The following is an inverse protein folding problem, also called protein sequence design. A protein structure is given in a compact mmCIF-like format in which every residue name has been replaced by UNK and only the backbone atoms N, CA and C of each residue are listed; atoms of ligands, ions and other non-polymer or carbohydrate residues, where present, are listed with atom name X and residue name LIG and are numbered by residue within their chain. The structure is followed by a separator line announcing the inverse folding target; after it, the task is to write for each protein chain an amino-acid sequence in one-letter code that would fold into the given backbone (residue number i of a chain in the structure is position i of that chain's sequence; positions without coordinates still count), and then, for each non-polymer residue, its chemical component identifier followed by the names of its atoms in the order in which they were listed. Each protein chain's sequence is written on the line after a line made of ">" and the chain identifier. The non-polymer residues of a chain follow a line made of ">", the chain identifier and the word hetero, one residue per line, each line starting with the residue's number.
data_IF_532653504174
#
_entry.id   IF_532653504174
#
_cell.length_a   1.000
_cell.length_b   1.000
_cell.length_c   1.000
_cell.angle_alpha   90.00
_cell.angle_beta   90.00
_cell.angle_gamma   90.00
#
_symmetry.space_group_name_H-M   'P 1'
#
loop_
_entity.id
_entity.type
_entity.pdbx_description
1 polymer ?
#
# COMPACT_ATOMS: atom_id res chain seq x y z
N UNK A 1 -55.12 32.54 31.90
CA UNK A 1 -55.39 31.34 32.02
C UNK A 1 -54.78 31.26 30.74
N UNK A 2 -53.76 30.28 30.31
CA UNK A 2 -53.32 29.09 29.36
C UNK A 2 -52.75 29.93 28.10
N UNK A 3 -51.66 30.33 27.64
CA UNK A 3 -51.24 30.12 26.59
C UNK A 3 -50.53 28.16 26.57
N UNK A 4 -51.27 27.74 25.20
CA UNK A 4 -50.84 26.79 25.08
C UNK A 4 -49.57 26.73 24.20
N UNK A 5 -48.28 26.01 24.67
CA UNK A 5 -47.79 26.07 24.08
C UNK A 5 -47.80 24.64 22.76
N UNK A 6 -47.47 24.74 21.52
CA UNK A 6 -46.82 23.29 20.49
C UNK A 6 -45.55 23.14 21.09
N UNK A 7 -45.05 22.06 21.20
CA UNK A 7 -44.02 21.63 20.81
C UNK A 7 -44.04 19.57 20.08
N UNK A 8 -43.70 19.45 19.53
CA UNK A 8 -42.16 19.56 18.86
C UNK A 8 -42.23 19.18 17.44
N UNK A 9 -41.56 20.09 16.45
CA UNK A 9 -40.96 19.42 15.05
C UNK A 9 -39.98 18.39 15.69
N UNK A 10 -40.30 17.02 15.49
CA UNK A 10 -39.58 16.01 15.95
C UNK A 10 -38.07 16.13 15.45
N UNK A 11 -37.16 16.45 16.60
CA UNK A 11 -35.90 16.41 16.22
C UNK A 11 -35.67 15.38 15.68
N UNK A 12 -35.25 15.46 14.21
CA UNK A 12 -33.99 14.71 13.94
C UNK A 12 -33.06 14.31 14.70
N UNK A 13 -33.02 12.88 15.45
CA UNK A 13 -31.65 12.68 16.07
C UNK A 13 -30.88 12.94 15.03
N UNK A 14 -30.03 13.24 15.28
CA UNK A 14 -28.49 12.91 14.62
C UNK A 14 -28.10 12.19 15.52
N UNK A 15 -27.84 11.42 14.31
CA UNK A 15 -27.82 9.55 15.00
C UNK A 15 -25.84 10.46 15.05
N UNK A 16 -25.83 9.95 15.89
CA UNK A 16 -24.34 10.26 16.85
C UNK A 16 -23.56 8.81 15.85
N UNK A 17 -23.06 9.00 15.11
CA UNK A 17 -21.90 8.05 14.65
C UNK A 17 -20.69 7.59 15.47
N UNK A 18 -20.95 6.03 15.88
CA UNK A 18 -20.29 5.52 16.62
C UNK A 18 -18.66 5.60 16.40
N UNK A 19 -17.78 6.16 17.78
CA UNK A 19 -16.03 5.93 17.71
C UNK A 19 -16.24 4.75 16.53
N UNK A 20 -14.99 5.14 15.39
CA UNK A 20 -14.08 4.43 15.43
C UNK A 20 -12.68 3.57 15.60
N UNK A 21 -12.77 2.84 15.84
CA UNK A 21 -11.95 2.27 17.62
C UNK A 21 -11.10 1.25 16.58
N UNK A 22 -9.75 0.91 17.38
CA UNK A 22 -9.27 0.15 16.77
C UNK A 22 -9.66 -1.19 17.98
N UNK A 23 -9.62 -2.56 16.90
CA UNK A 23 -10.50 -3.62 17.14
C UNK A 23 -11.76 -3.70 16.92
N UNK A 24 -12.37 -2.69 16.41
CA UNK A 24 -13.93 -2.61 16.14
C UNK A 24 -14.17 -3.66 14.84
N UNK A 25 -15.04 -4.56 14.49
CA UNK A 25 -15.45 -5.40 13.79
C UNK A 25 -16.58 -4.81 13.25
N UNK A 26 -16.31 -4.15 11.48
CA UNK A 26 -17.28 -3.53 10.85
C UNK A 26 -16.50 -4.16 9.09
N UNK A 27 -17.88 -4.17 8.64
CA UNK A 27 -17.87 -4.01 7.08
C UNK A 27 -17.53 -2.74 6.29
N UNK A 28 -16.80 -2.40 5.09
CA UNK A 28 -16.36 -1.51 4.59
C UNK A 28 -17.12 -0.24 4.70
N UNK A 29 -18.54 -0.54 4.66
CA UNK A 29 -19.28 0.45 4.16
C UNK A 29 -19.81 1.25 5.40
N UNK A 30 -19.84 0.59 6.57
CA UNK A 30 -19.72 0.41 7.97
C UNK A 30 -18.44 1.57 8.47
N UNK A 31 -17.86 1.14 8.32
CA UNK A 31 -15.59 1.18 8.05
C UNK A 31 -15.81 3.15 7.96
N UNK A 32 -15.95 3.10 6.44
CA UNK A 32 -16.02 4.51 5.94
C UNK A 32 -16.97 5.21 6.33
N UNK A 33 -18.40 5.14 6.38
CA UNK A 33 -19.00 5.70 7.38
C UNK A 33 -18.99 6.37 8.31
N UNK A 34 -17.92 5.72 9.42
CA UNK A 34 -17.30 5.76 10.68
C UNK A 34 -16.17 6.63 10.67
N UNK A 35 -15.50 6.31 9.83
CA UNK A 35 -13.92 6.95 9.33
C UNK A 35 -14.58 8.27 8.64
N UNK A 36 -15.33 8.55 7.35
CA UNK A 36 -15.57 9.99 7.21
C UNK A 36 -16.23 10.93 7.99
N UNK A 37 -16.43 10.65 9.52
CA UNK A 37 -16.94 11.22 10.42
C UNK A 37 -15.91 11.45 11.47
N UNK A 38 -14.71 11.22 11.44
CA UNK A 38 -13.81 10.91 12.19
C UNK A 38 -12.38 12.19 11.86
N UNK A 39 -12.49 13.34 11.31
CA UNK A 39 -11.58 13.98 11.27
C UNK A 39 -10.52 14.23 11.63
N UNK A 40 -10.39 13.67 12.96
CA UNK A 40 -9.01 14.06 14.04
C UNK A 40 -8.33 12.43 13.41
N UNK A 41 -8.85 11.51 12.82
CA UNK A 41 -7.96 9.97 12.55
C UNK A 41 -7.24 10.44 11.05
N UNK A 42 -6.18 10.16 11.46
CA UNK A 42 -5.16 10.19 9.66
C UNK A 42 -4.90 9.50 9.11
N UNK A 43 -5.35 8.10 9.55
CA UNK A 43 -5.07 6.89 8.79
C UNK A 43 -5.63 5.65 9.44
N UNK A 44 -6.21 5.02 8.86
CA UNK A 44 -7.37 3.73 9.72
C UNK A 44 -7.54 2.68 8.60
N UNK A 45 -6.96 1.43 8.50
CA UNK A 45 -7.33 0.49 7.94
C UNK A 45 -8.31 -0.78 8.71
N UNK A 46 -9.13 -1.01 7.54
CA UNK A 46 -9.76 -2.52 7.76
C UNK A 46 -9.21 -3.53 7.21
N UNK A 47 -8.73 -5.01 8.13
CA UNK A 47 -8.45 -5.63 7.58
C UNK A 47 -8.65 -7.32 8.09
N UNK A 48 -9.53 -7.90 7.33
CA UNK A 48 -10.47 -9.19 7.93
C UNK A 48 -11.58 -8.40 8.90
N UNK A 49 -11.99 -7.57 8.45
CA UNK A 49 -12.86 -6.61 9.13
C UNK A 49 -12.74 -5.93 10.53
N UNK A 50 -11.65 -6.00 10.78
CA UNK A 50 -10.81 -5.49 12.20
C UNK A 50 -10.30 -4.20 11.63
N UNK A 51 -10.80 -2.97 12.33
CA UNK A 51 -9.98 -1.88 12.60
C UNK A 51 -8.81 -1.53 13.17
N UNK A 52 -7.91 -1.15 11.90
CA UNK A 52 -7.00 -0.72 12.92
C UNK A 52 -6.40 0.64 12.48
N UNK A 53 -5.90 1.55 13.75
CA UNK A 53 -6.05 2.88 14.26
C UNK A 53 -4.71 2.70 14.31
N UNK A 54 -3.36 3.39 13.30
CA UNK A 54 -2.10 2.59 13.71
C UNK A 54 -1.57 4.19 14.66
N UNK A 55 -0.78 3.69 15.33
CA UNK A 55 0.16 4.83 16.13
C UNK A 55 1.04 5.29 15.25
N UNK A 56 1.47 6.93 15.78
CA UNK A 56 1.62 8.08 15.17
C UNK A 56 3.31 7.16 14.99
N UNK A 57 3.77 7.60 13.71
CA UNK A 57 5.17 7.08 12.74
C UNK A 57 6.02 8.05 13.20
N UNK A 58 7.06 7.20 13.61
CA UNK A 58 8.86 7.98 13.98
C UNK A 58 9.01 8.02 12.88
N UNK A 59 10.21 8.94 13.04
CA UNK A 59 11.11 9.55 12.35
C UNK A 59 12.17 7.98 12.35
N UNK A 60 12.94 7.80 13.02
CA UNK A 60 13.12 6.29 13.13
C UNK A 60 12.80 5.16 13.17
N UNK A 61 12.91 3.88 11.92
CA UNK A 61 12.41 2.93 12.17
C UNK A 61 11.18 3.01 11.00
N UNK A 62 10.56 3.91 10.70
CA UNK A 62 9.66 3.77 10.00
C UNK A 62 9.41 5.55 8.32
N UNK A 63 9.90 6.44 9.26
CA UNK A 63 9.25 7.73 8.31
C UNK A 63 10.76 7.97 7.29
N UNK A 64 12.15 7.82 7.87
CA UNK A 64 13.02 7.58 7.52
C UNK A 64 12.88 6.79 5.81
N UNK A 65 12.72 5.64 6.72
CA UNK A 65 12.73 3.98 5.40
C UNK A 65 11.12 4.53 4.49
N UNK A 66 10.12 5.07 4.72
CA UNK A 66 9.24 4.98 3.83
C UNK A 66 9.43 6.19 2.81
N UNK A 67 10.28 7.30 3.20
CA UNK A 67 10.86 8.18 2.30
C UNK A 67 12.11 7.48 1.53
N UNK A 68 12.84 6.81 2.01
CA UNK A 68 13.82 6.41 1.14
C UNK A 68 13.16 5.54 0.02
N UNK A 69 12.11 4.00 0.32
CA UNK A 69 11.20 3.24 -0.46
C UNK A 69 10.73 3.98 -1.77
N UNK A 70 9.96 5.00 -1.00
CA UNK A 70 9.26 6.10 -1.67
C UNK A 70 9.91 7.05 -2.84
N UNK A 71 11.26 7.69 -2.60
CA UNK A 71 12.37 8.18 -3.42
C UNK A 71 12.51 6.84 -5.00
N UNK A 72 12.98 5.64 -4.52
CA UNK A 72 13.43 4.55 -5.26
C UNK A 72 12.33 4.28 -5.84
N UNK A 73 11.03 4.25 -5.66
CA UNK A 73 9.89 3.79 -6.50
C UNK A 73 9.38 5.05 -7.42
N UNK A 74 9.59 6.39 -6.82
CA UNK A 74 9.29 7.45 -7.69
C UNK A 74 10.47 7.75 -8.54
N UNK A 75 11.74 7.39 -8.27
CA UNK A 75 12.85 6.96 -9.45
C UNK A 75 12.81 6.27 -10.47
N UNK A 76 11.90 5.22 -10.29
CA UNK A 76 11.01 3.84 -11.25
C UNK A 76 10.09 4.43 -12.10
N UNK A 77 9.26 4.98 -11.49
CA UNK A 77 8.24 5.53 -12.00
C UNK A 77 8.31 6.99 -13.16
N UNK A 78 9.51 7.66 -12.46
CA UNK A 78 9.84 8.93 -13.70
C UNK A 78 10.61 8.52 -15.10
N UNK A 79 10.89 6.65 -14.96
CA UNK A 79 11.67 6.40 -15.96
C UNK A 79 10.41 5.65 -16.76
N UNK A 80 9.22 5.76 -16.20
CA UNK A 80 8.50 4.54 -16.35
C UNK A 80 7.61 4.93 -16.95
N UNK A 81 6.74 5.59 -18.08
CA UNK A 81 5.63 5.94 -18.11
C UNK A 81 4.50 4.64 -18.32
N UNK A 82 3.42 4.70 -17.37
CA UNK A 82 2.50 4.05 -17.39
C UNK A 82 2.19 3.15 -16.37
N UNK A 83 3.27 3.28 -15.41
CA UNK A 83 3.74 3.01 -13.88
C UNK A 83 3.19 4.26 -13.29
N UNK A 84 2.51 3.95 -12.02
CA UNK A 84 2.02 4.74 -10.88
C UNK A 84 2.40 4.31 -9.27
N UNK A 85 2.88 4.97 -8.72
CA UNK A 85 3.19 5.29 -7.54
C UNK A 85 2.52 6.16 -6.25
N UNK A 86 1.85 5.62 -5.42
CA UNK A 86 1.75 6.25 -4.24
C UNK A 86 1.87 5.94 -2.59
N UNK A 87 1.63 6.74 -1.92
CA UNK A 87 1.99 6.56 -0.55
C UNK A 87 0.14 6.70 0.26
N UNK A 88 0.61 5.84 1.01
CA UNK A 88 -0.70 5.73 2.19
C UNK A 88 -2.13 5.80 1.62
N UNK A 89 -2.13 5.65 0.35
CA UNK A 89 -3.02 6.12 -0.54
C UNK A 89 -4.48 4.23 0.04
N UNK A 90 -5.54 4.99 0.14
CA UNK A 90 -6.86 3.75 0.21
C UNK A 90 -6.99 3.22 -0.76
N UNK A 91 -6.84 1.45 -0.34
CA UNK A 91 -7.22 0.40 -1.36
C UNK A 91 -8.16 -0.76 -1.11
N UNK A 92 -9.23 -0.26 -2.14
CA UNK A 92 -10.49 -1.18 -2.10
C UNK A 92 -10.07 -2.61 -2.46
N UNK A 93 -10.22 -3.56 -1.43
CA UNK A 93 -10.03 -4.99 -1.99
C UNK A 93 -11.30 -6.25 -2.10
N UNK A 94 -11.91 -6.06 -0.87
CA UNK A 94 -13.51 -6.31 -0.86
C UNK A 94 -14.57 -5.74 0.41
N UNK A 95 -15.44 -6.58 0.82
CA UNK A 95 -16.06 -6.27 1.67
C UNK A 95 -15.58 -6.13 3.03
N UNK A 96 -14.50 -7.09 2.92
CA UNK A 96 -13.94 -6.32 4.82
C UNK A 96 -12.58 -6.31 4.35
N UNK A 97 -11.93 -5.46 3.37
CA UNK A 97 -10.57 -5.39 3.36
C UNK A 97 -10.39 -3.91 2.51
N UNK A 98 -9.78 -2.91 3.66
CA UNK A 98 -9.57 -1.59 2.94
C UNK A 98 -8.51 -1.16 3.51
N UNK A 99 -7.10 -1.63 3.29
CA UNK A 99 -5.72 -1.07 3.75
C UNK A 99 -5.39 -0.07 3.20
N UNK A 100 -4.54 0.48 3.82
CA UNK A 100 -3.63 1.85 3.40
C UNK A 100 -2.13 1.61 3.10
N UNK A 101 -1.66 0.77 2.28
CA UNK A 101 -0.48 0.33 2.38
C UNK A 101 0.61 1.60 2.54
N UNK A 102 1.83 1.27 2.88
CA UNK A 102 2.84 2.29 3.11
C UNK A 102 3.67 2.90 1.98
N UNK A 103 3.46 1.80 0.71
CA UNK A 103 3.65 2.41 -0.44
C UNK A 103 3.04 1.24 -1.48
N UNK A 104 2.84 1.44 -2.52
CA UNK A 104 2.14 1.33 -3.76
C UNK A 104 2.48 1.75 -5.26
N UNK A 105 2.99 0.09 -5.98
CA UNK A 105 3.03 0.57 -7.56
C UNK A 105 2.40 0.10 -7.97
N UNK A 106 1.63 0.70 -9.18
CA UNK A 106 0.41 0.03 -9.84
C UNK A 106 0.37 0.28 -11.50
N UNK A 107 0.20 -0.65 -12.47
CA UNK A 107 0.48 -0.22 -13.91
C UNK A 107 -1.19 0.37 -13.91
N UNK A 108 -1.43 1.71 -14.83
CA UNK A 108 -2.19 2.45 -14.47
C UNK A 108 -3.51 2.40 -15.36
N UNK A 109 -3.04 2.16 -17.00
CA UNK A 109 -3.94 1.33 -18.02
C UNK A 109 -3.85 -0.10 -18.00
N UNK A 110 -4.45 -1.10 -18.18
CA UNK A 110 -4.50 -2.12 -18.01
C UNK A 110 -3.92 -3.52 -17.06
N UNK A 111 -4.06 -2.68 -15.85
CA UNK A 111 -3.30 -3.54 -14.37
C UNK A 111 -4.68 -4.24 -13.89
N UNK A 112 -4.38 -4.58 -13.15
CA UNK A 112 -5.22 -4.99 -11.65
C UNK A 112 -5.83 -4.15 -10.92
N UNK A 113 -5.86 -3.33 -11.00
CA UNK A 113 -6.44 -2.13 -10.46
C UNK A 113 -6.99 -0.82 -11.18
N UNK A 114 -7.58 0.01 -10.43
CA UNK A 114 -8.11 1.20 -11.12
C UNK A 114 -8.62 2.54 -9.51
N UNK A 115 -8.70 3.43 -10.52
CA UNK A 115 -8.82 4.86 -9.64
C UNK A 115 -10.69 4.38 -9.62
N UNK A 116 -11.23 4.72 -8.71
CA UNK A 116 -12.99 4.76 -8.87
C UNK A 116 -13.06 6.32 -8.76
N UNK A 117 -14.25 6.71 -9.24
CA UNK A 117 -14.76 8.00 -9.26
C UNK A 117 -14.39 8.78 -8.11
N UNK A 118 -14.49 8.30 -6.84
CA UNK A 118 -14.13 8.75 -5.34
C UNK A 118 -12.38 9.02 -5.16
N UNK A 119 -11.49 8.34 -6.15
CA UNK A 119 -10.46 8.67 -5.88
C UNK A 119 -9.38 7.91 -5.24
N UNK A 120 -10.29 6.84 -4.79
CA UNK A 120 -9.55 5.77 -3.99
C UNK A 120 -8.91 4.16 -4.84
N UNK A 121 -8.18 3.53 -4.78
CA UNK A 121 -7.21 2.45 -5.54
C UNK A 121 -8.80 1.25 -5.45
N UNK A 122 -9.24 1.03 -5.90
CA UNK A 122 -10.43 -0.53 -6.19
C UNK A 122 -9.32 -1.20 -7.18
N UNK A 123 -9.55 -2.75 -6.41
CA UNK A 123 -8.71 -3.90 -6.63
C UNK A 123 -6.84 -3.50 -6.10
N UNK A 124 -6.21 -4.89 -6.27
CA UNK A 124 -5.17 -5.17 -6.18
C UNK A 124 -4.23 -4.15 -6.78
N UNK A 125 -3.02 -3.29 -6.01
CA UNK A 125 -2.12 -2.89 -6.42
C UNK A 125 -1.03 -4.28 -7.27
N UNK A 126 -0.23 -3.98 -8.78
CA UNK A 126 0.80 -5.16 -8.96
C UNK A 126 1.43 -5.18 -7.86
N UNK A 127 2.09 -3.71 -6.94
CA UNK A 127 3.09 -4.32 -5.75
C UNK A 127 2.81 -3.57 -4.61
N UNK A 128 2.84 -4.02 -3.88
CA UNK A 128 2.86 -3.15 -2.14
C UNK A 128 3.77 -3.42 -1.45
N UNK A 129 4.61 -2.07 -1.00
CA UNK A 129 5.68 -2.28 -0.17
C UNK A 129 5.38 -1.86 1.40
N UNK A 130 5.72 -2.53 2.54
CA UNK A 130 5.20 -2.29 3.70
C UNK A 130 6.51 -2.11 4.51
N UNK A 131 6.39 -1.01 5.73
CA UNK A 131 7.96 -1.10 6.60
C UNK A 131 7.52 -1.43 7.68
N UNK A 132 7.85 -2.61 8.28
CA UNK A 132 7.58 -3.35 9.82
C UNK A 132 8.94 -3.21 10.85
N UNK A 133 8.20 -3.35 12.08
CA UNK A 133 9.69 -3.05 13.05
C UNK A 133 10.25 -4.45 13.03
N UNK A 134 9.37 -5.39 13.05
CA UNK A 134 10.26 -6.68 12.66
C UNK A 134 9.30 -7.79 12.26
N UNK A 135 9.60 -9.34 12.25
CA UNK A 135 8.87 -10.17 11.62
C UNK A 135 7.56 -10.41 12.08
N UNK A 136 8.04 -10.25 13.52
CA UNK A 136 6.59 -10.67 14.83
C UNK A 136 5.51 -9.74 14.61
N UNK A 137 5.48 -9.11 13.98
CA UNK A 137 4.28 -7.83 13.77
C UNK A 137 3.31 -8.74 13.40
N UNK A 138 2.27 -8.73 14.29
CA UNK A 138 0.89 -9.42 13.78
C UNK A 138 -0.05 -8.91 12.29
N UNK A 139 -0.23 -7.79 12.61
CA UNK A 139 -0.63 -7.44 11.05
C UNK A 139 0.25 -7.61 9.93
N UNK A 140 1.62 -8.12 10.06
CA UNK A 140 2.49 -8.26 8.92
C UNK A 140 1.86 -9.90 8.51
N UNK A 141 1.26 -10.36 9.08
CA UNK A 141 0.79 -11.90 8.71
C UNK A 141 -0.42 -12.05 7.92
N UNK A 142 -1.25 -11.23 8.97
CA UNK A 142 -2.83 -10.85 7.83
C UNK A 142 -2.82 -10.22 6.47
N UNK A 143 -2.33 -9.35 6.57
CA UNK A 143 -1.84 -8.43 5.52
C UNK A 143 -1.06 -9.26 4.51
N UNK A 144 -0.27 -9.99 4.83
CA UNK A 144 0.79 -11.03 3.27
C UNK A 144 -0.36 -11.83 3.51
N UNK A 145 -1.42 -12.51 3.92
CA UNK A 145 -2.28 -13.30 3.79
C UNK A 145 -3.56 -12.42 2.39
N UNK A 146 -4.26 -11.30 3.10
CA UNK A 146 -4.76 -10.67 2.76
C UNK A 146 -5.07 -10.22 1.00
N UNK A 147 -3.32 -9.69 0.92
CA UNK A 147 -2.84 -9.59 0.04
C UNK A 147 -2.49 -10.42 -1.12
N UNK A 148 -1.79 -11.82 -0.66
CA UNK A 148 -2.16 -12.80 -1.48
C UNK A 148 -3.83 -13.23 -1.88
N UNK A 149 -4.39 -13.70 -1.12
CA UNK A 149 -5.69 -13.92 -1.69
C UNK A 149 -6.06 -13.05 -2.58
N UNK A 150 -6.04 -11.57 -2.63
CA UNK A 150 -6.64 -10.92 -3.18
C UNK A 150 -5.78 -10.58 -4.61
N UNK A 151 -4.14 -11.16 -4.95
CA UNK A 151 -3.59 -10.91 -6.36
C UNK A 151 -2.92 -9.96 -6.43
N UNK A 152 -2.17 -9.41 -5.30
CA UNK A 152 -1.21 -8.11 -5.72
C UNK A 152 0.01 -9.33 -5.73
N UNK A 153 0.47 -8.86 -7.10
CA UNK A 153 1.80 -10.03 -7.81
C UNK A 153 2.45 -9.75 -6.73
N UNK A 154 3.29 -8.45 -6.14
CA UNK A 154 4.83 -8.50 -5.75
C UNK A 154 4.56 -7.88 -4.44
N UNK A 155 4.84 -8.66 -2.97
CA UNK A 155 4.84 -7.56 -1.67
C UNK A 155 6.16 -7.45 -1.45
N UNK A 156 6.75 -6.20 -1.11
CA UNK A 156 7.81 -5.97 -0.12
C UNK A 156 7.48 -5.91 1.34
N UNK A 157 8.80 -6.17 2.33
CA UNK A 157 8.65 -5.87 3.30
C UNK A 157 9.94 -5.55 4.06
N UNK A 158 10.35 -3.93 4.55
CA UNK A 158 11.14 -3.97 5.06
C UNK A 158 11.24 -3.94 6.51
N UNK A 159 11.92 -4.99 7.33
CA UNK A 159 11.85 -5.04 8.69
C UNK A 159 13.18 -4.22 9.26
N UNK A 160 12.75 -2.91 9.91
CA UNK A 160 13.76 -2.36 10.45
C UNK A 160 14.68 -2.93 11.61
N UNK A 161 13.91 -4.03 12.34
CA UNK A 161 15.02 -4.21 13.77
C UNK A 161 15.49 -5.49 13.44
N UNK A 162 15.14 -5.84 12.53
CA UNK A 162 15.28 -7.30 11.85
C UNK A 162 16.62 -7.08 11.11
N UNK A 163 16.83 -6.14 10.59
CA UNK A 163 17.78 -5.53 9.51
C UNK A 163 17.60 -6.67 7.98
N UNK A 164 16.48 -7.10 7.70
CA UNK A 164 16.09 -7.47 6.45
C UNK A 164 15.25 -7.21 5.51
N UNK A 165 14.80 -7.64 4.16
CA UNK A 165 13.86 -7.00 3.53
C UNK A 165 13.74 -8.35 2.98
N UNK A 166 12.49 -8.38 2.77
CA UNK A 166 11.81 -10.12 2.39
C UNK A 166 10.89 -9.25 1.25
N UNK A 167 11.01 -9.97 0.29
CA UNK A 167 10.10 -9.85 -1.47
C UNK A 167 9.59 -10.89 -1.67
N UNK A 168 8.27 -10.65 -1.68
CA UNK A 168 7.51 -11.91 -1.98
C UNK A 168 6.58 -12.01 -3.79
N UNK A 169 6.73 -12.65 -4.56
CA UNK A 169 6.12 -12.74 -5.85
C UNK A 169 5.10 -14.14 -5.89
N UNK A 170 3.98 -13.60 -6.02
CA UNK A 170 2.69 -14.26 -6.20
C UNK A 170 2.88 -15.34 -7.28
N UNK A 171 3.19 -16.57 -6.90
CA UNK A 171 3.00 -17.79 -7.50
C UNK A 171 2.29 -18.72 -8.09
N UNK A 172 1.21 -18.98 -9.32
CA UNK A 172 0.08 -20.74 -8.86
C UNK A 172 -0.59 -20.07 -7.61
N UNK A 173 -0.66 -18.87 -7.09
CA UNK A 173 -1.44 -18.54 -6.05
C UNK A 173 -0.92 -18.61 -4.75
N UNK A 174 0.12 -18.75 -4.22
CA UNK A 174 1.07 -18.44 -3.46
C UNK A 174 2.31 -17.63 -3.35
N UNK A 175 2.17 -16.74 -2.08
CA UNK A 175 3.68 -16.56 -1.84
C UNK A 175 4.90 -17.06 -2.41
N UNK A 176 5.78 -16.60 -3.04
CA UNK A 176 7.44 -17.67 -2.81
C UNK A 176 8.45 -16.21 -2.53
N UNK A 177 9.05 -16.64 -1.81
CA UNK A 177 10.13 -15.52 -1.52
C UNK A 177 11.21 -15.45 -2.69
N UNK A 178 11.51 -14.39 -3.02
CA UNK A 178 11.95 -13.78 -4.74
C UNK A 178 13.66 -14.30 -3.97
N UNK A 179 14.28 -14.35 -4.66
CA UNK A 179 16.14 -14.51 -4.18
C UNK A 179 16.85 -13.71 -4.85
N UNK A 180 17.37 -12.94 -4.05
CA UNK A 180 18.26 -11.61 -4.50
C UNK A 180 19.38 -12.36 -5.81
N UNK A 181 20.01 -11.59 -6.96
CA UNK A 181 21.03 -12.56 -7.41
C UNK A 181 22.57 -12.29 -6.40
N UNK A 182 23.23 -12.96 -6.70
CA UNK A 182 24.56 -13.09 -6.01
C UNK A 182 25.19 -11.85 -5.18
N UNK A 183 25.21 -10.83 -6.23
CA UNK A 183 25.40 -9.16 -5.65
C UNK A 183 24.16 -8.52 -4.46
N UNK A 184 23.55 -9.47 -4.15
CA UNK A 184 22.46 -8.95 -3.25
C UNK A 184 21.19 -8.10 -4.00
N UNK A 185 21.29 -8.58 -5.37
CA UNK A 185 20.08 -7.46 -6.00
C UNK A 185 18.86 -8.16 -6.12
N UNK A 186 17.55 -7.39 -5.92
CA UNK A 186 16.18 -7.79 -6.21
C UNK A 186 15.96 -7.57 -7.43
N UNK A 187 15.44 -8.23 -8.17
CA UNK A 187 15.21 -7.92 -9.94
C UNK A 187 13.55 -7.79 -10.15
N UNK A 188 12.80 -6.90 -9.99
CA UNK A 188 10.91 -7.08 -10.31
C UNK A 188 10.82 -8.39 -11.37
N UNK A 189 9.67 -9.13 -10.85
CA UNK A 189 9.20 -9.88 -12.08
C UNK A 189 7.99 -9.17 -13.35
N UNK A 190 7.28 -8.24 -12.04
CA UNK A 190 6.21 -7.63 -12.91
C UNK A 190 6.46 -5.99 -13.87
N UNK A 191 7.34 -5.86 -12.53
CA UNK A 191 8.11 -4.41 -13.15
C UNK A 191 9.56 -4.67 -13.58
N UNK A 192 9.57 -4.96 -14.75
CA UNK A 192 11.28 -4.99 -15.49
C UNK A 192 11.87 -3.76 -15.17
N UNK A 193 13.49 -4.00 -14.60
CA UNK A 193 13.67 -3.04 -14.78
C UNK A 193 13.86 -2.30 -13.06
N UNK A 194 13.05 -2.37 -12.27
CA UNK A 194 12.48 -2.23 -10.84
C UNK A 194 13.80 -3.20 -10.06
N UNK A 195 14.58 -2.45 -9.79
CA UNK A 195 15.88 -3.21 -9.14
C UNK A 195 16.01 -2.63 -7.87
N UNK A 196 16.15 -3.17 -6.90
CA UNK A 196 16.75 -2.93 -5.02
C UNK A 196 17.72 -3.86 -4.58
N UNK A 197 18.34 -3.13 -4.47
CA UNK A 197 20.10 -3.40 -4.07
C UNK A 197 19.72 -3.62 -2.03
N UNK A 198 19.17 -4.66 -1.73
CA UNK A 198 18.99 -4.84 -0.39
C UNK A 198 19.97 -4.70 0.53
N UNK A 199 21.68 -5.36 0.18
CA UNK A 199 22.90 -4.59 1.37
C UNK A 199 22.50 -3.65 1.15
N UNK A 200 22.25 -2.81 0.56
CA UNK A 200 22.78 -0.83 0.10
C UNK A 200 21.83 -0.21 0.66
N UNK A 201 20.72 -0.86 0.99
CA UNK A 201 19.06 0.05 1.18
C UNK A 201 19.28 -0.44 2.82
N UNK A 202 19.98 -1.79 3.31
CA UNK A 202 19.71 -2.04 4.93
C UNK A 202 21.28 -1.04 5.50
N UNK A 203 21.74 -0.78 4.66
CA UNK A 203 23.08 0.21 5.33
C UNK A 203 22.93 1.82 4.97
N UNK A 204 21.59 1.38 4.59
CA UNK A 204 21.47 3.53 3.90
C UNK A 204 22.07 4.19 2.95
N UNK A 205 22.67 3.46 2.39
CA UNK A 205 23.56 3.76 1.37
C UNK A 205 22.32 4.14 -0.59
N UNK A 206 21.40 4.64 0.17
CA UNK A 206 20.61 4.76 -1.10
C UNK A 206 21.02 5.38 -2.43
N UNK A 207 22.43 6.07 -2.21
CA UNK A 207 22.48 6.80 -3.32
C UNK A 207 23.14 5.33 -4.35
N UNK A 208 23.81 4.36 -3.89
CA UNK A 208 24.09 3.35 -4.57
C UNK A 208 22.35 2.51 -4.92
N UNK A 209 21.93 1.83 -4.22
CA UNK A 209 20.14 1.68 -4.20
C UNK A 209 19.82 2.32 -5.60
N UNK A 210 20.16 4.16 -6.02
CA UNK A 210 19.52 4.44 -7.15
C UNK A 210 20.21 4.59 -8.41
N UNK A 211 21.21 4.14 -7.82
CA UNK A 211 22.19 3.77 -9.15
C UNK A 211 22.09 2.51 -9.84
N UNK A 212 21.89 1.64 -8.71
CA UNK A 212 21.58 0.06 -9.40
C UNK A 212 19.96 0.16 -9.99
N UNK A 213 19.35 1.05 -9.23
CA UNK A 213 17.51 1.12 -10.25
C UNK A 213 18.08 1.69 -11.78
N UNK A 214 18.88 3.08 -12.01
CA UNK A 214 19.59 3.53 -13.08
C UNK A 214 19.73 2.70 -14.09
N UNK A 215 20.92 1.69 -13.44
CA UNK A 215 21.07 0.23 -14.49
C UNK A 215 19.83 -0.63 -14.90
N UNK A 216 18.92 -1.10 -13.88
CA UNK A 216 17.80 -1.56 -14.58
C UNK A 216 16.91 -0.86 -15.36
N UNK A 217 16.88 0.46 -15.40
CA UNK A 217 15.66 0.83 -16.19
C UNK A 217 16.72 1.46 -17.40
N UNK A 218 17.71 1.28 -17.83
CA UNK A 218 18.33 0.95 -18.75
C UNK A 218 18.35 -0.56 -19.70
N UNK A 219 17.91 -1.38 -19.13
CA UNK A 219 17.61 -2.45 -20.13
C UNK A 219 16.67 -2.55 -20.93
N UNK A 220 17.07 -3.63 -22.25
CA UNK A 220 16.30 -4.17 -23.19
C UNK A 220 14.86 -4.63 -22.79
N UNK A 221 14.76 -5.47 -21.11
CA UNK A 221 13.88 -5.72 -21.06
C UNK A 221 12.46 -4.51 -20.72
N UNK A 222 13.17 -3.43 -19.87
CA UNK A 222 12.33 -2.43 -19.24
C UNK A 222 11.84 -1.85 -20.42
N UNK A 223 12.75 -1.28 -21.63
CA UNK A 223 12.16 -0.74 -22.68
C UNK A 223 10.93 -1.12 -23.28
N UNK A 224 11.07 -2.55 -23.78
CA UNK A 224 10.16 -3.37 -24.24
C UNK A 224 8.79 -3.54 -23.18
N UNK A 225 8.62 -3.68 -22.13
CA UNK A 225 7.73 -3.14 -21.04
C UNK A 225 6.97 -1.73 -20.98
N UNK A 226 7.79 -0.57 -20.57
CA UNK A 226 7.55 0.96 -21.62
C UNK A 226 6.52 1.02 -22.83
N UNK A 227 7.25 0.15 -24.21
CA UNK A 227 6.31 0.08 -24.98
C UNK A 227 5.57 -0.39 -24.65
N UNK A 228 5.11 -1.69 -24.25
CA UNK A 228 3.90 -2.56 -24.10
C UNK A 228 2.87 -1.37 -23.12
N UNK A 229 3.21 -0.65 -22.12
CA UNK A 229 2.41 -0.02 -21.45
C UNK A 229 1.48 1.35 -21.87
N UNK A 230 2.65 1.70 -22.98
CA UNK A 230 2.68 2.97 -23.77
C UNK A 230 1.04 2.29 -24.69
N UNK A 231 1.55 1.07 -24.90
CA UNK A 231 0.58 0.86 -26.57
C UNK A 231 -1.35 0.70 -25.94
N UNK A 232 -1.37 0.28 -24.77
CA UNK A 232 -2.52 0.05 -23.84
C UNK A 232 -3.08 1.21 -23.16
N UNK A 233 -2.66 2.33 -23.69
CA UNK A 233 -2.84 3.79 -23.02
C UNK A 233 -3.19 4.59 -24.37
N UNK A 234 -3.43 4.17 -25.38
CA UNK A 234 -3.80 4.71 -26.68
C UNK A 234 -5.10 3.57 -27.36
#
# INVERSE_FOLDING_TARGET
>A
MSVSPHPSARAMRRVDVPALENGDRLTRPEFERRYAAMSQIKKAELIEGVVYVPSPVRYEGHGRQHSELATWLGVYVASTPGAGVADNATVRLDFDNEPQPDLLLRIIEGGQSQVGSDGYVEGPPELIAEIASSSVAYDLHQKLEVYRRHGVQEYIVWRTQDQATDWFVLREGRYERLTPNESGLYQSENFPGLWLDAPALLQGDLAKVLRQQTDGVATPEHDAFVALTRAKRN
#
